data_IF_409152168385
#
_entry.id   IF_409152168385
#
_cell.length_a   1.000
_cell.length_b   1.000
_cell.length_c   1.000
_cell.angle_alpha   90.00
_cell.angle_beta   90.00
_cell.angle_gamma   90.00
#
_symmetry.space_group_name_H-M   'P 1'
#
loop_
_entity.id
_entity.type
_entity.pdbx_description
1 polymer ?
2 water ?
#
# COMPACT_ATOMS: atom_id res chain seq x y z
N UNK A 1 -21.79 39.69 2.43
CA UNK A 1 -21.90 38.99 3.72
C UNK A 1 -21.10 37.70 3.71
N UNK A 2 -20.70 36.76 4.71
CA UNK A 2 -19.83 35.60 4.47
C UNK A 2 -20.36 34.64 3.40
N UNK A 3 -19.31 34.24 2.51
CA UNK A 3 -19.88 33.31 1.57
C UNK A 3 -19.99 31.91 2.12
N UNK A 4 -20.28 30.95 1.24
CA UNK A 4 -20.42 29.55 1.67
C UNK A 4 -19.07 28.89 1.96
N UNK A 5 -19.35 27.71 2.70
CA UNK A 5 -18.11 26.94 2.91
C UNK A 5 -17.26 26.74 1.64
N UNK A 6 -15.89 26.55 1.95
CA UNK A 6 -15.09 26.31 0.77
C UNK A 6 -15.21 24.92 0.20
N UNK A 7 -14.38 24.62 -0.80
CA UNK A 7 -14.39 23.31 -1.43
C UNK A 7 -13.60 22.31 -0.60
N UNK A 8 -13.80 20.97 -1.05
CA UNK A 8 -12.95 19.95 -0.41
C UNK A 8 -11.45 20.26 -0.49
N UNK A 9 -10.74 19.72 0.62
CA UNK A 9 -9.30 19.81 0.49
C UNK A 9 -8.68 18.95 -0.60
N UNK A 10 -7.36 18.99 -0.65
CA UNK A 10 -6.61 18.14 -1.57
C UNK A 10 -6.71 16.68 -1.13
N UNK A 11 -6.74 15.72 -2.07
CA UNK A 11 -6.79 14.32 -1.66
C UNK A 11 -5.55 13.92 -0.87
N UNK A 12 -5.69 12.82 -0.14
CA UNK A 12 -4.52 12.21 0.46
C UNK A 12 -3.59 11.66 -0.59
N UNK A 13 -2.32 11.53 -0.21
CA UNK A 13 -1.35 10.96 -1.13
C UNK A 13 -1.55 9.45 -1.21
N UNK A 14 -1.08 8.87 -2.31
CA UNK A 14 -1.24 7.43 -2.52
C UNK A 14 -0.50 6.65 -1.44
N UNK A 15 -1.06 5.51 -1.06
CA UNK A 15 -0.39 4.62 -0.13
C UNK A 15 0.91 4.07 -0.69
N UNK A 16 1.75 3.59 0.21
CA UNK A 16 3.00 2.95 -0.21
C UNK A 16 2.75 1.53 -0.70
N UNK A 17 3.74 0.99 -1.39
CA UNK A 17 3.62 -0.36 -1.91
C UNK A 17 3.44 -1.33 -0.75
N UNK A 18 2.66 -2.38 -0.98
CA UNK A 18 2.50 -3.41 0.02
C UNK A 18 3.82 -4.09 0.37
N UNK A 19 3.79 -4.80 1.50
CA UNK A 19 4.92 -5.62 1.91
C UNK A 19 5.24 -6.67 0.84
N UNK A 20 6.52 -7.01 0.74
CA UNK A 20 6.91 -8.20 -0.02
C UNK A 20 6.14 -9.41 0.50
N UNK A 21 5.81 -10.32 -0.41
CA UNK A 21 5.24 -11.58 0.00
C UNK A 21 6.22 -12.36 0.85
N UNK A 22 5.72 -13.32 1.63
CA UNK A 22 6.61 -14.20 2.37
C UNK A 22 7.34 -15.14 1.43
N UNK A 23 8.54 -15.61 2.05
CA UNK A 23 9.21 -16.67 1.28
C UNK A 23 8.30 -17.88 0.97
N UNK A 24 8.67 -18.59 -0.21
CA UNK A 24 7.95 -19.83 -0.41
C UNK A 24 8.36 -20.90 0.58
N UNK A 25 7.72 -22.07 0.49
CA UNK A 25 8.08 -23.18 1.37
C UNK A 25 9.42 -23.81 0.98
N UNK A 26 10.19 -24.40 2.02
CA UNK A 26 11.42 -25.13 1.68
C UNK A 26 11.21 -26.10 0.50
N UNK A 27 12.43 -26.20 -0.23
CA UNK A 27 12.29 -27.26 -1.21
C UNK A 27 12.32 -28.65 -0.61
N UNK A 28 12.11 -29.66 -1.46
CA UNK A 28 12.14 -31.04 -0.97
C UNK A 28 13.58 -31.44 -0.65
N UNK A 29 13.34 -32.35 0.42
CA UNK A 29 14.61 -32.94 0.87
C UNK A 29 15.40 -33.66 -0.24
N UNK A 30 16.82 -33.63 -0.38
CA UNK A 30 17.70 -34.06 -1.45
C UNK A 30 17.76 -35.56 -1.66
N UNK B 1 -17.36 38.64 3.06
CA UNK B 1 -16.05 38.05 3.32
C UNK B 1 -16.02 36.58 2.94
N UNK B 2 -14.74 35.95 2.91
CA UNK B 2 -14.67 34.50 2.68
C UNK B 2 -15.43 33.67 3.73
N UNK B 3 -16.07 32.53 3.14
CA UNK B 3 -16.66 31.62 4.10
C UNK B 3 -15.63 30.78 4.84
N UNK B 4 -16.11 29.84 5.66
CA UNK B 4 -15.24 28.95 6.42
C UNK B 4 -14.70 27.86 5.50
N UNK B 5 -13.65 27.07 6.05
CA UNK B 5 -13.07 25.95 5.31
C UNK B 5 -14.13 24.95 4.82
N UNK B 6 -13.71 24.43 3.56
CA UNK B 6 -14.51 23.30 3.13
C UNK B 6 -14.23 21.99 3.84
N UNK B 7 -14.86 20.91 3.36
CA UNK B 7 -14.69 19.56 3.92
C UNK B 7 -13.31 18.99 3.62
N UNK B 8 -12.98 17.85 4.41
CA UNK B 8 -11.79 17.07 4.07
C UNK B 8 -11.73 16.73 2.57
N UNK B 9 -10.42 16.60 2.03
CA UNK B 9 -10.36 15.99 0.71
C UNK B 9 -10.62 14.50 0.70
N UNK B 10 -10.64 13.93 -0.51
CA UNK B 10 -10.78 12.49 -0.70
C UNK B 10 -9.65 11.74 0.00
N UNK B 11 -9.92 10.53 0.49
CA UNK B 11 -8.82 9.67 0.94
C UNK B 11 -7.89 9.32 -0.21
N UNK B 12 -6.61 9.13 0.11
CA UNK B 12 -5.65 8.73 -0.89
C UNK B 12 -5.96 7.35 -1.46
N UNK B 13 -5.43 7.12 -2.66
CA UNK B 13 -5.56 5.83 -3.31
C UNK B 13 -4.74 4.76 -2.60
N UNK B 14 -5.23 3.53 -2.65
CA UNK B 14 -4.46 2.41 -2.11
C UNK B 14 -3.16 2.23 -2.88
N UNK B 15 -2.11 1.79 -2.18
CA UNK B 15 -0.82 1.62 -2.82
C UNK B 15 -0.76 0.40 -3.72
N UNK B 16 0.37 0.31 -4.43
CA UNK B 16 0.64 -0.82 -5.32
C UNK B 16 0.80 -2.13 -4.54
N UNK B 17 0.47 -3.23 -5.22
CA UNK B 17 0.69 -4.56 -4.68
C UNK B 17 2.18 -4.78 -4.42
N UNK B 18 2.49 -5.41 -3.29
CA UNK B 18 3.87 -5.75 -3.00
C UNK B 18 4.44 -6.73 -4.01
N UNK B 19 5.77 -6.78 -4.05
CA UNK B 19 6.47 -7.74 -4.89
C UNK B 19 6.24 -9.16 -4.37
N UNK B 20 6.21 -10.12 -5.30
CA UNK B 20 6.14 -11.51 -4.87
C UNK B 20 7.30 -11.82 -3.92
N UNK B 21 7.04 -12.74 -2.99
CA UNK B 21 8.05 -13.17 -2.05
C UNK B 21 9.18 -13.91 -2.72
N UNK B 22 10.29 -14.06 -2.00
CA UNK B 22 11.42 -14.78 -2.59
C UNK B 22 11.13 -16.27 -2.65
N UNK B 23 12.01 -16.97 -3.52
CA UNK B 23 11.97 -18.43 -3.42
C UNK B 23 12.20 -18.95 -1.99
N UNK B 24 11.53 -20.15 -1.63
CA UNK B 24 11.85 -20.74 -0.35
C UNK B 24 13.29 -21.19 -0.31
N UNK B 25 13.76 -21.61 0.86
CA UNK B 25 15.12 -22.12 0.97
C UNK B 25 15.28 -23.45 0.26
N UNK B 26 16.54 -23.71 -0.33
CA UNK B 26 16.89 -25.08 -0.73
C UNK B 26 16.45 -26.12 0.31
N UNK B 27 15.94 -27.34 -0.22
CA UNK B 27 15.69 -28.35 0.79
C UNK B 27 16.97 -28.86 1.42
N UNK B 28 16.83 -29.65 2.48
CA UNK B 28 18.01 -30.20 3.15
C UNK B 28 18.77 -31.17 2.25
N UNK B 29 20.17 -31.26 2.55
CA UNK B 29 20.98 -32.21 1.78
C UNK B 29 20.41 -33.63 1.84
N UNK B 30 20.65 -34.41 0.66
CA UNK B 30 20.28 -35.81 0.65
C UNK B 30 21.35 -36.69 1.24
N UNK C 1 -15.20 34.60 -2.14
CA UNK C 1 -15.78 34.40 -0.81
C UNK C 1 -16.70 33.20 -0.76
N UNK C 2 -16.66 32.01 -1.55
CA UNK C 2 -16.44 30.73 -0.86
C UNK C 2 -15.15 30.70 -0.02
N UNK C 3 -15.21 29.83 1.11
CA UNK C 3 -13.99 29.85 1.89
C UNK C 3 -12.84 29.04 1.31
N UNK C 4 -11.76 28.89 2.09
CA UNK C 4 -10.60 28.09 1.71
C UNK C 4 -10.97 26.63 1.53
N UNK C 5 -10.05 25.91 0.73
CA UNK C 5 -10.16 24.44 0.75
C UNK C 5 -10.05 23.86 2.17
N UNK C 6 -10.73 22.64 2.41
CA UNK C 6 -10.60 22.04 3.73
C UNK C 6 -9.28 21.33 3.92
N UNK C 7 -9.20 20.51 4.98
CA UNK C 7 -7.99 19.75 5.28
C UNK C 7 -7.73 18.69 4.22
N UNK C 8 -6.38 18.26 4.21
CA UNK C 8 -6.05 17.15 3.30
C UNK C 8 -6.83 15.86 3.61
N UNK C 9 -7.13 15.08 2.45
CA UNK C 9 -7.72 13.79 2.74
C UNK C 9 -6.81 12.84 3.49
N UNK C 10 -7.40 11.74 3.98
CA UNK C 10 -6.63 10.73 4.69
C UNK C 10 -5.51 10.18 3.80
N UNK C 11 -4.33 9.91 4.36
CA UNK C 11 -3.30 9.20 3.57
C UNK C 11 -3.83 7.88 3.03
N UNK C 12 -3.40 7.51 1.82
CA UNK C 12 -3.88 6.26 1.23
C UNK C 12 -3.43 5.03 2.00
N UNK C 13 -4.25 3.97 1.90
CA UNK C 13 -3.94 2.66 2.46
C UNK C 13 -2.71 2.05 1.81
N UNK C 14 -1.92 1.33 2.60
CA UNK C 14 -0.81 0.58 2.05
C UNK C 14 -1.36 -0.50 1.11
N UNK C 15 -0.58 -0.83 0.08
CA UNK C 15 -1.02 -1.80 -0.90
C UNK C 15 -1.13 -3.20 -0.33
N UNK C 16 -1.77 -4.07 -1.12
CA UNK C 16 -1.88 -5.48 -0.78
C UNK C 16 -0.51 -6.11 -0.63
N UNK C 17 -0.37 -6.99 0.37
CA UNK C 17 0.78 -7.87 0.46
C UNK C 17 1.06 -8.59 -0.85
N UNK C 18 2.34 -8.75 -1.16
CA UNK C 18 2.72 -9.53 -2.31
C UNK C 18 2.37 -11.00 -2.14
N UNK C 19 2.28 -11.68 -3.27
CA UNK C 19 2.00 -13.11 -3.27
C UNK C 19 3.18 -13.87 -2.67
N UNK C 20 2.88 -15.05 -2.13
CA UNK C 20 3.90 -15.95 -1.61
C UNK C 20 4.95 -16.23 -2.68
N UNK C 21 6.20 -16.39 -2.24
CA UNK C 21 7.26 -16.79 -3.13
C UNK C 21 7.12 -18.23 -3.59
N UNK C 22 7.86 -18.59 -4.63
CA UNK C 22 7.87 -19.94 -5.19
C UNK C 22 8.43 -20.94 -4.19
N UNK C 23 8.09 -22.33 -4.14
CA UNK C 23 8.93 -23.28 -3.39
C UNK C 23 10.42 -23.19 -3.74
N UNK C 24 11.22 -23.54 -2.61
CA UNK C 24 12.64 -23.58 -2.92
C UNK C 24 13.01 -24.77 -3.77
N UNK C 25 14.27 -24.82 -4.22
CA UNK C 25 14.71 -25.93 -5.07
C UNK C 25 14.96 -27.19 -4.25
N UNK C 26 14.99 -28.44 -4.95
CA UNK C 26 15.43 -29.63 -4.21
C UNK C 26 16.78 -29.45 -3.49
N UNK C 27 16.94 -30.17 -2.26
CA UNK C 27 18.29 -30.11 -1.75
C UNK C 27 19.28 -30.91 -2.57
N UNK C 28 20.57 -30.76 -2.26
CA UNK C 28 21.63 -31.49 -2.95
C UNK C 28 21.40 -32.98 -2.87
N UNK C 29 21.77 -33.88 -3.91
CA UNK C 29 21.63 -35.35 -3.83
C UNK C 29 22.38 -35.99 -2.65
N UNK C 30 23.56 -35.19 -2.59
CA UNK C 30 24.63 -35.22 -1.62
C UNK C 30 24.65 -34.04 -0.66
#
# INVERSE_FOLDING_TARGET
PPGPPGPPGFPGMKGHRGFDGPPGPPGPPG
PPGPPGPPGFPGMKGHRGFDGPPGPPGPPG
PPGPPGPPGFPGMKGHRGFDGPPGPPGPPG
#
